data_IF_479232484525
#
_entry.id   IF_479232484525
#
_cell.length_a   1.000
_cell.length_b   1.000
_cell.length_c   1.000
_cell.angle_alpha   90.00
_cell.angle_beta   90.00
_cell.angle_gamma   90.00
#
_symmetry.space_group_name_H-M   'P 1'
#
loop_
_entity.id
_entity.type
_entity.pdbx_description
1 polymer ?
#
# COMPACT_ATOMS: atom_id res chain seq x y z
N UNK A 1 -11.44 16.96 -12.30
CA UNK A 1 -10.95 17.99 -11.32
C UNK A 1 -9.90 17.47 -10.61
N UNK A 2 -8.78 17.71 -10.96
CA UNK A 2 -7.80 17.21 -9.56
C UNK A 2 -8.45 17.84 -8.00
N UNK A 3 -8.50 17.03 -6.98
CA UNK A 3 -8.85 17.68 -5.68
C UNK A 3 -7.35 17.39 -5.13
N UNK A 4 -6.72 18.47 -4.08
CA UNK A 4 -5.56 18.91 -3.33
C UNK A 4 -5.94 19.07 -2.19
N UNK A 5 -5.60 18.54 -0.95
CA UNK A 5 -5.61 18.25 0.27
C UNK A 5 -4.22 17.92 0.98
N UNK A 6 -4.72 18.34 2.41
CA UNK A 6 -3.44 17.97 3.57
C UNK A 6 -3.79 16.86 4.10
N UNK A 7 -2.91 15.86 4.20
CA UNK A 7 -3.05 14.42 5.80
C UNK A 7 -3.59 15.09 6.87
N UNK A 8 -4.57 15.15 7.09
CA UNK A 8 -5.05 15.36 8.67
C UNK A 8 -4.04 14.68 9.35
N UNK A 9 -3.92 15.87 10.37
CA UNK A 9 -3.42 15.54 11.84
C UNK A 9 -1.90 15.84 11.42
N UNK A 10 -1.32 16.83 12.30
CA UNK A 10 0.58 17.20 12.27
C UNK A 10 1.29 15.97 11.69
N UNK A 11 0.93 16.12 10.57
CA UNK A 11 1.82 15.19 10.23
C UNK A 11 3.03 15.98 9.45
N UNK A 12 3.43 17.29 9.73
CA UNK A 12 4.65 17.64 9.78
C UNK A 12 5.58 16.82 10.52
N UNK A 13 5.45 16.05 11.68
CA UNK A 13 5.96 15.59 12.30
C UNK A 13 5.92 13.93 11.74
N UNK A 14 5.04 13.32 11.23
CA UNK A 14 4.73 12.14 11.05
C UNK A 14 5.49 11.41 10.50
N UNK A 15 6.11 11.62 9.20
CA UNK A 15 6.85 11.19 7.99
C UNK A 15 8.56 10.78 8.59
N UNK A 16 8.83 11.87 9.37
CA UNK A 16 10.22 12.25 10.07
C UNK A 16 9.91 10.80 11.51
N UNK A 17 9.04 10.89 11.76
CA UNK A 17 8.78 10.03 12.94
C UNK A 17 9.14 8.20 12.48
N UNK A 18 8.14 8.32 11.25
CA UNK A 18 8.01 6.76 10.52
C UNK A 18 9.41 6.95 9.97
N UNK A 19 10.39 7.45 9.45
CA UNK A 19 11.33 7.68 8.61
C UNK A 19 12.57 7.11 10.26
N UNK A 20 12.01 7.81 10.99
CA UNK A 20 13.34 7.19 12.50
C UNK A 20 13.24 6.29 13.22
N UNK A 21 11.54 5.67 13.50
CA UNK A 21 11.65 4.86 14.09
C UNK A 21 11.45 2.89 13.17
N UNK A 22 11.43 3.57 11.88
CA UNK A 22 11.64 2.52 10.97
C UNK A 22 12.58 2.58 10.27
N UNK A 23 13.74 3.22 10.65
CA UNK A 23 15.24 3.25 9.85
C UNK A 23 15.65 2.05 9.78
N UNK A 24 15.43 0.91 10.67
CA UNK A 24 16.50 -0.16 11.22
C UNK A 24 16.08 -1.36 9.73
N UNK A 25 15.14 -1.46 9.75
CA UNK A 25 14.54 -2.33 8.89
C UNK A 25 13.32 -1.70 7.48
N UNK A 26 14.15 -1.37 6.48
CA UNK A 26 13.47 -1.06 5.20
C UNK A 26 12.72 -1.94 4.64
N UNK A 27 12.81 -3.03 4.90
CA UNK A 27 12.43 -4.24 4.17
C UNK A 27 11.07 -4.37 4.11
N UNK A 28 10.52 -4.49 5.68
CA UNK A 28 8.92 -4.66 6.27
C UNK A 28 8.19 -3.68 5.22
N UNK A 29 8.50 -3.08 4.12
CA UNK A 29 7.54 -2.34 3.43
C UNK A 29 7.36 -3.13 2.41
N UNK A 30 7.85 -3.67 1.58
CA UNK A 30 7.31 -5.48 1.00
C UNK A 30 5.91 -5.89 1.39
N UNK A 31 6.61 -6.47 2.88
CA UNK A 31 5.64 -7.29 3.32
C UNK A 31 4.23 -6.35 3.71
N UNK A 32 4.25 -5.48 3.91
CA UNK A 32 3.41 -4.41 4.48
C UNK A 32 2.23 -3.78 3.39
N UNK A 33 2.90 -3.81 1.97
CA UNK A 33 2.22 -3.88 0.87
C UNK A 33 1.65 -4.69 0.40
N UNK A 34 2.25 -6.60 0.60
CA UNK A 34 1.61 -7.03 -0.22
C UNK A 34 0.65 -7.67 0.84
N UNK A 35 0.46 -7.75 2.19
CA UNK A 35 -0.09 -7.74 3.06
C UNK A 35 -1.68 -7.17 3.32
N UNK A 36 -1.27 -5.72 2.57
CA UNK A 36 -2.79 -5.22 2.42
C UNK A 36 -3.75 -5.31 1.39
N UNK A 37 -2.46 -5.58 0.34
CA UNK A 37 -3.27 -6.33 -1.38
C UNK A 37 -3.65 -7.86 -0.84
N UNK A 38 -3.08 -8.81 -0.13
CA UNK A 38 -3.89 -9.72 0.34
C UNK A 38 -5.23 -9.67 0.97
N UNK A 39 -5.10 -8.95 2.15
CA UNK A 39 -6.08 -7.94 2.78
C UNK A 39 -7.90 -7.84 2.01
N UNK A 40 -6.83 -7.27 0.96
CA UNK A 40 -8.24 -6.53 0.00
C UNK A 40 -9.27 -7.48 -0.74
N UNK A 41 -7.75 -8.16 -0.63
CA UNK A 41 -8.80 -9.46 -1.76
C UNK A 41 -9.14 -10.42 -1.18
N UNK A 42 -8.79 -10.72 0.27
CA UNK A 42 -9.84 -11.48 0.66
C UNK A 42 -10.90 -10.85 1.67
N UNK A 43 -10.94 -9.46 1.65
CA UNK A 43 -12.37 -9.08 1.92
C UNK A 43 -13.27 -9.16 0.74
N UNK A 44 -13.00 -9.29 -0.85
CA UNK A 44 -13.42 -9.53 -1.39
C UNK A 44 -14.42 -10.72 -2.07
N UNK A 45 -13.37 -11.84 -1.32
CA UNK A 45 -14.03 -13.42 -1.40
C UNK A 45 -15.15 -13.59 -0.31
N UNK A 46 -14.27 -13.06 0.93
CA UNK A 46 -15.57 -12.59 1.69
C UNK A 46 -17.36 -12.05 1.57
N UNK A 47 -16.88 -10.78 0.77
CA UNK A 47 -18.17 -10.49 0.02
C UNK A 47 -19.12 -11.49 -0.75
N UNK A 48 -17.94 -12.39 -1.57
CA UNK A 48 -18.54 -13.30 -2.49
C UNK A 48 -19.55 -14.28 -2.05
N UNK A 49 -18.63 -14.61 -0.90
CA UNK A 49 -19.15 -15.63 -0.09
C UNK A 49 -20.58 -15.24 0.58
N UNK A 50 -20.08 -13.89 0.86
CA UNK A 50 -21.89 -13.70 1.82
C UNK A 50 -22.72 -13.38 0.40
N UNK A 51 -22.74 -13.13 -0.49
CA UNK A 51 -23.22 -13.16 -1.54
C UNK A 51 -23.73 -11.19 -2.24
N UNK A 52 -22.79 -10.71 -0.99
CA UNK A 52 -22.71 -8.98 -1.05
C UNK A 52 -21.96 -8.52 -2.46
N UNK A 53 -21.59 -9.43 -3.02
CA UNK A 53 -20.45 -9.37 -3.81
C UNK A 53 -20.86 -9.87 -5.27
N UNK A 54 -21.42 -10.56 -6.16
CA UNK A 54 -22.47 -11.14 -7.48
C UNK A 54 -21.46 -10.94 -8.57
N UNK A 55 -20.09 -9.76 -8.94
CA UNK A 55 -19.38 -9.81 -10.11
C UNK A 55 -18.45 -11.60 -10.70
N UNK A 56 -17.98 -11.83 -11.23
CA UNK A 56 -16.81 -12.47 -11.24
C UNK A 56 -15.36 -12.55 -10.43
N UNK A 57 -15.04 -13.56 -9.90
CA UNK A 57 -13.65 -12.78 -9.41
C UNK A 57 -12.23 -13.09 -10.03
N UNK A 58 -12.40 -14.34 -10.65
CA UNK A 58 -11.54 -14.20 -11.61
C UNK A 58 -10.05 -14.45 -11.28
N UNK A 59 -8.96 -14.14 -11.69
CA UNK A 59 -7.80 -14.19 -11.20
C UNK A 59 -6.99 -12.86 -10.02
N UNK A 60 -7.40 -13.69 -8.73
CA UNK A 60 -6.85 -13.25 -7.72
C UNK A 60 -5.34 -12.96 -7.30
N UNK A 61 -4.58 -13.36 -8.06
CA UNK A 61 -3.48 -13.03 -7.87
C UNK A 61 -2.63 -12.22 -7.31
N UNK A 62 -2.25 -11.40 -6.01
CA UNK A 62 -1.45 -10.61 -6.04
C UNK A 62 -0.07 -10.08 -7.11
N UNK A 63 -0.14 -9.37 -7.44
CA UNK A 63 1.21 -9.04 -8.78
C UNK A 63 2.19 -8.28 -7.98
N UNK A 64 3.67 -8.24 -8.17
CA UNK A 64 4.52 -7.78 -7.84
C UNK A 64 5.74 -7.33 -9.24
N UNK A 65 5.49 -5.93 -9.53
CA UNK A 65 6.40 -6.09 -11.11
C UNK A 65 7.25 -4.46 -10.98
N UNK A 66 8.46 -5.08 -11.18
CA UNK A 66 9.42 -4.09 -11.41
C UNK A 66 9.65 -3.13 -13.04
N UNK A 67 9.68 -1.72 -12.88
CA UNK A 67 10.24 -0.57 -13.84
C UNK A 67 11.23 0.29 -13.45
N UNK A 68 12.64 -0.77 -14.19
CA UNK A 68 13.46 -0.20 -13.39
C UNK A 68 13.81 0.79 -14.29
N UNK A 69 13.70 1.25 -15.77
CA UNK A 69 13.30 2.32 -16.11
C UNK A 69 12.44 3.75 -16.02
N UNK A 70 11.57 3.58 -15.19
CA UNK A 70 10.99 4.63 -14.57
C UNK A 70 11.22 4.73 -13.15
N UNK A 71 12.04 3.62 -12.71
CA UNK A 71 12.84 2.91 -11.11
C UNK A 71 11.41 3.41 -9.86
N UNK A 72 10.38 2.38 -10.52
CA UNK A 72 8.97 1.72 -9.54
C UNK A 72 9.21 0.31 -9.44
N UNK A 73 8.69 0.17 -8.10
CA UNK A 73 8.15 -0.99 -7.83
C UNK A 73 6.40 -0.59 -7.76
N UNK A 74 5.91 -1.95 -8.34
CA UNK A 74 4.17 -1.46 -8.35
C UNK A 74 4.00 -2.69 -7.55
N UNK A 75 2.78 -2.94 -6.80
CA UNK A 75 2.10 -3.97 -6.08
C UNK A 75 0.80 -3.87 -6.44
N UNK A 76 0.36 -5.23 -7.17
CA UNK A 76 -0.96 -5.10 -7.63
C UNK A 76 -2.18 -6.49 -7.16
N UNK A 77 -3.28 -5.71 -6.83
CA UNK A 77 -4.15 -6.31 -6.24
C UNK A 77 -5.54 -6.10 -6.94
N UNK A 78 -6.65 -7.52 -7.25
CA UNK A 78 -8.17 -7.25 -7.73
C UNK A 78 -9.29 -7.21 -6.43
N UNK A 79 -8.70 -6.60 -5.17
CA UNK A 79 -9.56 -6.65 -4.07
C UNK A 79 -10.52 -6.26 -4.56
N UNK A 80 -11.51 -5.53 -2.89
CA UNK A 80 -12.34 -4.64 -2.47
C UNK A 80 -11.74 -2.98 -3.84
N UNK A 81 -10.67 -2.41 -3.85
CA UNK A 81 -10.50 -1.49 -3.91
C UNK A 81 -11.33 -0.58 -3.24
N UNK A 82 -10.64 1.03 -3.07
CA UNK A 82 -11.36 1.81 -2.41
C UNK A 82 -11.73 3.29 -3.63
N UNK A 83 -12.98 3.75 -3.21
CA UNK A 83 -13.57 5.29 -3.46
C UNK A 83 -12.60 6.22 -3.24
N UNK A 84 -12.97 7.42 -4.24
CA UNK A 84 -12.12 8.49 -3.39
C UNK A 84 -12.81 9.00 -2.10
N UNK A 85 -14.06 8.40 -1.39
CA UNK A 85 -14.12 8.98 -0.06
C UNK A 85 -13.70 7.66 0.83
N UNK A 86 -13.25 6.52 0.35
CA UNK A 86 -12.81 5.37 1.23
C UNK A 86 -10.91 5.64 1.49
N UNK A 87 -10.78 6.61 0.15
CA UNK A 87 -9.02 7.06 0.69
C UNK A 87 -9.44 8.23 1.40
N UNK A 88 -9.93 9.15 1.31
CA UNK A 88 -9.85 10.27 2.40
C UNK A 88 -9.77 9.60 3.85
N UNK A 89 -10.57 8.56 4.05
CA UNK A 89 -11.43 8.07 5.59
C UNK A 89 -9.58 7.12 5.61
N UNK A 90 -9.24 6.27 4.87
CA UNK A 90 -8.39 5.18 5.28
C UNK A 90 -6.90 5.50 4.83
N UNK A 91 -6.40 6.43 4.14
CA UNK A 91 -5.13 6.98 3.79
C UNK A 91 -4.85 7.98 4.54
N UNK A 92 -5.97 9.21 3.93
CA UNK A 92 -5.78 10.52 4.36
C UNK A 92 -6.02 11.23 6.00
N UNK A 93 -6.76 10.19 6.67
CA UNK A 93 -7.19 10.39 8.18
C UNK A 93 -6.19 8.96 9.00
N UNK A 94 -5.26 9.28 9.11
CA UNK A 94 -4.00 8.51 10.21
C UNK A 94 -5.05 8.89 11.28
N UNK A 95 -5.45 7.93 11.93
CA UNK A 95 -5.87 8.09 13.77
C UNK A 95 -4.87 8.01 14.50
N UNK A 96 -4.59 9.31 15.08
CA UNK A 96 -3.49 9.75 15.62
C UNK A 96 -3.28 10.44 17.27
N UNK A 97 -4.67 10.09 17.03
CA UNK A 97 -4.84 9.84 19.03
C UNK A 97 -4.08 9.08 19.67
N UNK A 98 -3.06 9.37 20.00
CA UNK A 98 -2.01 8.44 20.94
C UNK A 98 -0.94 7.96 20.35
N UNK A 99 -0.74 8.03 19.47
CA UNK A 99 0.58 7.63 18.57
C UNK A 99 1.90 8.04 19.33
N UNK A 100 1.83 9.32 19.63
CA UNK A 100 2.77 9.78 20.36
C UNK A 100 2.76 9.01 21.92
N UNK A 101 2.12 8.95 22.45
CA UNK A 101 2.17 8.42 23.70
C UNK A 101 2.36 6.79 23.58
N UNK A 102 2.21 6.43 22.63
CA UNK A 102 2.06 5.31 22.00
C UNK A 102 4.00 5.03 21.69
N UNK A 103 4.04 5.88 20.72
CA UNK A 103 5.91 5.50 20.45
C UNK A 103 6.56 5.88 21.35
N UNK A 104 6.16 6.66 22.12
CA UNK A 104 7.16 6.81 23.64
C UNK A 104 6.92 5.55 24.73
N UNK A 105 5.92 4.47 24.43
CA UNK A 105 6.11 3.49 25.46
C UNK A 105 6.11 1.86 24.97
N UNK A 106 6.25 2.22 23.29
CA UNK A 106 6.74 0.87 22.40
C UNK A 106 7.96 0.88 21.58
N UNK A 107 8.89 1.99 22.03
CA UNK A 107 10.26 2.12 21.21
C UNK A 107 10.92 1.40 20.83
N UNK A 108 10.78 -0.10 21.45
CA UNK A 108 11.71 -1.24 21.04
C UNK A 108 10.55 -2.25 20.25
N UNK A 109 9.70 -1.96 19.62
CA UNK A 109 8.80 -2.90 18.83
C UNK A 109 8.11 -2.17 17.82
N UNK A 110 8.73 -1.91 16.86
CA UNK A 110 8.40 -1.04 15.55
C UNK A 110 7.18 -1.53 14.89
N UNK A 111 7.52 -2.87 14.55
CA UNK A 111 6.75 -3.92 13.87
C UNK A 111 5.28 -4.07 14.74
N UNK A 112 5.12 -4.04 16.28
CA UNK A 112 3.64 -4.13 16.72
C UNK A 112 3.20 -2.86 16.13
N UNK A 113 3.71 -1.70 15.87
CA UNK A 113 3.64 -0.54 15.69
C UNK A 113 3.06 -0.73 14.55
N UNK A 114 3.14 -0.93 13.31
CA UNK A 114 3.06 -0.61 12.08
C UNK A 114 1.47 -1.20 12.23
N UNK A 115 1.50 -2.42 12.04
CA UNK A 115 0.34 -3.53 11.97
C UNK A 115 -1.11 -2.90 12.70
N UNK A 116 -0.60 -2.53 14.33
CA UNK A 116 -1.54 -2.37 14.80
C UNK A 116 -2.29 -0.77 14.71
N UNK A 117 -1.60 0.26 14.20
CA UNK A 117 -2.28 1.39 13.58
C UNK A 117 -2.69 1.64 12.69
N UNK A 118 -2.75 0.97 11.33
CA UNK A 118 -3.13 0.97 10.38
C UNK A 118 -1.89 1.53 9.39
N UNK A 119 -1.23 1.66 10.21
CA UNK A 119 0.27 2.56 9.45
C UNK A 119 1.45 1.84 8.41
N UNK A 120 0.65 0.74 8.16
CA UNK A 120 1.34 -0.08 6.83
C UNK A 120 1.77 0.14 5.86
N UNK A 121 0.69 1.26 5.61
CA UNK A 121 0.76 1.54 4.43
C UNK A 121 1.70 3.10 4.11
N UNK A 122 2.24 3.74 5.15
CA UNK A 122 2.79 4.75 5.17
C UNK A 122 4.52 4.14 5.50
N UNK A 123 4.82 2.53 5.56
CA UNK A 123 6.24 2.39 5.60
C UNK A 123 6.35 2.21 4.50
N UNK A 124 5.61 2.26 2.76
CA UNK A 124 6.06 2.52 1.49
C UNK A 124 6.69 4.09 1.39
N UNK A 125 6.37 4.98 2.41
CA UNK A 125 7.67 6.19 2.08
C UNK A 125 9.05 5.92 2.90
N UNK A 126 9.44 4.86 3.30
CA UNK A 126 10.70 4.75 4.06
C UNK A 126 11.47 4.64 2.66
N UNK A 127 11.20 4.13 1.83
CA UNK A 127 11.92 4.01 0.49
C UNK A 127 11.40 4.31 -0.69
N UNK A 128 10.55 5.46 -0.52
CA UNK A 128 9.79 6.03 -1.99
C UNK A 128 9.83 7.92 -1.89
N UNK A 129 10.43 8.20 -2.59
CA UNK A 129 9.99 9.48 -2.91
C UNK A 129 8.76 9.64 -3.27
N UNK A 130 8.01 9.31 -3.88
CA UNK A 130 6.65 9.58 -4.15
C UNK A 130 5.66 7.94 -4.26
N UNK A 131 4.62 8.01 -3.97
CA UNK A 131 3.72 7.20 -3.97
C UNK A 131 2.54 7.25 -4.91
N UNK A 132 2.39 6.60 -5.80
CA UNK A 132 0.55 6.70 -6.22
C UNK A 132 -0.42 5.42 -6.47
N UNK A 133 -1.50 6.02 -5.90
CA UNK A 133 -2.57 4.70 -5.56
C UNK A 133 -3.42 5.11 -6.38
N UNK A 134 -3.66 3.96 -7.39
CA UNK A 134 -4.59 4.17 -8.67
C UNK A 134 -5.53 2.52 -8.20
N UNK A 135 -6.93 3.37 -7.73
CA UNK A 135 -7.78 2.08 -7.62
C UNK A 135 -9.03 2.31 -7.82
N UNK A 136 -10.08 1.10 -7.96
CA UNK A 136 -11.11 1.07 -8.44
C UNK A 136 -11.71 0.69 -7.44
N UNK A 137 -12.89 0.75 -6.57
CA UNK A 137 -13.57 -0.06 -5.60
C UNK A 137 -14.58 -0.83 -6.81
N UNK A 138 -14.91 -2.00 -5.95
CA UNK A 138 -15.89 -3.04 -6.53
C UNK A 138 -17.18 -3.00 -6.69
N UNK A 139 -17.67 -1.40 -5.67
CA UNK A 139 -19.11 -1.04 -6.21
C UNK A 139 -19.37 -0.77 -7.40
N UNK A 140 -20.62 -1.33 -7.93
CA UNK A 140 -21.38 -0.88 -9.24
C UNK A 140 -21.21 0.45 -9.26
N UNK A 141 -20.46 0.97 -10.41
CA UNK A 141 -20.60 2.11 -10.95
C UNK A 141 -19.21 3.09 -10.25
N UNK A 142 -18.52 2.84 -9.56
CA UNK A 142 -17.17 3.33 -9.05
C UNK A 142 -16.72 3.64 -10.20
N UNK A 143 -16.15 5.03 -9.99
CA UNK A 143 -14.72 5.46 -10.90
C UNK A 143 -13.69 5.36 -10.13
N UNK A 144 -12.85 4.92 -11.79
CA UNK A 144 -11.43 5.17 -10.77
C UNK A 144 -10.62 5.97 -10.42
N UNK A 145 -9.84 6.58 -8.81
CA UNK A 145 -9.17 7.63 -8.60
C UNK A 145 -7.40 7.63 -8.86
N UNK A 146 -6.81 8.25 -8.52
CA UNK A 146 -5.35 7.92 -8.82
C UNK A 146 -4.63 9.25 -7.10
N UNK A 147 -4.94 8.33 -6.38
CA UNK A 147 -4.14 9.16 -4.85
C UNK A 147 -2.56 9.75 -4.76
N UNK A 148 -2.01 10.47 -4.79
CA UNK A 148 -0.34 10.79 -4.99
C UNK A 148 0.20 11.68 -3.90
N UNK A 149 1.09 11.25 -3.21
CA UNK A 149 2.02 12.22 -2.77
C UNK A 149 3.03 11.50 -2.65
N UNK A 150 4.03 13.01 -2.21
CA UNK A 150 5.65 12.95 -2.21
C UNK A 150 6.01 12.69 -0.41
N UNK A 151 5.57 12.15 0.29
CA UNK A 151 5.93 12.26 1.99
C UNK A 151 5.50 13.51 2.40
N UNK A 152 5.35 14.76 1.99
CA UNK A 152 4.93 15.76 2.38
C UNK A 152 3.56 15.65 3.10
N UNK A 153 3.11 16.76 3.39
CA UNK A 153 2.05 16.90 4.68
C UNK A 153 0.78 17.06 3.14
N UNK A 154 1.22 16.86 1.79
CA UNK A 154 -0.05 17.61 0.74
C UNK A 154 -0.13 16.11 0.08
N UNK A 155 -1.46 16.11 -0.32
CA UNK A 155 -1.65 15.05 -0.84
C UNK A 155 -2.42 15.45 -2.67
N UNK A 156 -2.97 14.67 -3.50
CA UNK A 156 -3.69 14.80 -4.75
C UNK A 156 -4.18 14.04 -5.24
N UNK A 157 -5.56 13.83 -5.53
CA UNK A 157 -6.55 12.90 -6.17
C UNK A 157 -6.61 13.47 -7.10
N UNK A 158 -6.80 12.75 -7.88
CA UNK A 158 -7.53 12.84 -9.78
C UNK A 158 -8.30 12.07 -9.98
N UNK A 159 -8.70 12.28 -11.03
CA UNK A 159 -10.00 10.95 -11.88
C UNK A 159 -8.68 10.07 -12.70
N UNK A 160 -8.80 8.76 -12.71
CA UNK A 160 -8.18 7.78 -13.60
C UNK A 160 -8.80 7.30 -13.72
N UNK A 161 -7.91 5.99 -15.12
CA UNK A 161 -8.57 4.98 -16.14
C UNK A 161 -7.82 3.87 -15.09
N UNK A 162 -9.03 2.77 -14.84
CA UNK A 162 -8.69 1.15 -14.48
C UNK A 162 -9.77 0.92 -14.86
N UNK A 163 -9.52 -0.09 -15.72
CA UNK A 163 -10.41 -1.17 -16.17
C UNK A 163 -10.73 -2.38 -15.11
N UNK A 164 -10.33 -2.34 -14.68
CA UNK A 164 -10.48 -3.83 -13.04
C UNK A 164 -10.79 -2.95 -12.22
N UNK A 165 -11.42 -3.73 -11.17
CA UNK A 165 -11.55 -3.31 -9.59
C UNK A 165 -10.04 -3.86 -8.73
N UNK A 166 -9.74 -2.81 -7.76
CA UNK A 166 -8.79 -3.26 -6.93
C UNK A 166 -7.88 -1.96 -7.19
N UNK A 167 -6.06 -2.13 -6.43
CA UNK A 167 -5.51 -1.20 -6.24
C UNK A 167 -4.29 -1.53 -6.56
N UNK A 168 -3.66 -0.72 -7.21
CA UNK A 168 -2.03 -0.58 -8.07
C UNK A 168 -1.59 0.17 -7.26
N UNK A 169 -0.39 0.04 -5.88
CA UNK A 169 0.65 0.79 -5.25
C UNK A 169 1.93 0.78 -6.08
N UNK A 170 2.39 2.12 -6.51
CA UNK A 170 3.24 2.60 -7.37
C UNK A 170 4.17 3.36 -6.72
N UNK A 171 5.27 2.39 -6.07
CA UNK A 171 6.31 3.07 -5.37
C UNK A 171 7.27 3.60 -6.43
N UNK A 172 7.38 5.04 -6.39
CA UNK A 172 8.86 5.72 -7.10
C UNK A 172 10.10 5.71 -6.14
N UNK A 173 10.68 4.30 -5.98
CA UNK A 173 11.93 4.29 -5.92
C UNK A 173 12.70 5.52 -4.91
N UNK A 174 13.51 5.20 -3.76
CA UNK A 174 14.19 6.74 -3.48
C UNK A 174 15.84 6.32 -3.92
N UNK A 175 16.46 7.49 -4.13
CA UNK A 175 17.49 7.34 -5.08
C UNK A 175 18.60 6.39 -4.05
N UNK A 176 18.61 6.96 -2.67
CA UNK A 176 18.88 5.97 -1.81
C UNK A 176 18.60 4.67 -1.04
N UNK A 177 17.51 4.66 -1.95
CA UNK A 177 17.17 3.05 -1.90
C UNK A 177 17.14 1.89 -3.30
N UNK A 178 17.69 1.91 -3.97
CA UNK A 178 18.15 1.94 -5.79
C UNK A 178 18.16 0.14 -5.43
N UNK A 179 18.27 -0.52 -4.08
CA UNK A 179 18.63 -1.85 -3.81
C UNK A 179 17.25 -2.36 -4.19
N UNK A 180 16.12 -1.75 -4.00
CA UNK A 180 15.01 -2.34 -4.44
C UNK A 180 14.20 -2.41 -5.46
N UNK A 181 14.93 -1.98 -6.11
CA UNK A 181 14.65 -1.86 -7.77
C UNK A 181 15.51 -3.12 -8.66
N UNK A 182 16.31 -4.14 -7.64
CA UNK A 182 16.78 -5.12 -8.16
C UNK A 182 16.17 -6.05 -8.01
N UNK A 183 16.08 -6.72 -9.43
CA UNK A 183 14.96 -8.21 -8.83
C UNK A 183 15.06 -9.50 -7.91
N UNK A 184 16.53 -9.44 -7.91
CA UNK A 184 17.27 -10.31 -6.81
C UNK A 184 16.77 -10.38 -5.82
N UNK A 185 16.99 -8.94 -5.40
CA UNK A 185 16.27 -8.38 -3.60
C UNK A 185 14.85 -8.65 -3.51
N UNK A 186 14.38 -8.31 -4.52
CA UNK A 186 12.65 -8.31 -4.68
C UNK A 186 12.19 -10.02 -4.16
N UNK A 187 12.89 -11.07 -5.11
CA UNK A 187 12.48 -12.28 -4.95
C UNK A 187 12.98 -12.67 -3.27
N UNK A 188 14.01 -12.04 -2.75
CA UNK A 188 14.76 -12.88 -1.69
C UNK A 188 13.85 -12.09 -0.46
N UNK A 189 13.00 -10.91 -0.67
CA UNK A 189 11.95 -10.37 0.38
C UNK A 189 10.89 -11.08 0.14
N UNK A 190 10.33 -11.50 -1.11
CA UNK A 190 9.21 -12.14 -1.22
C UNK A 190 9.20 -13.64 -0.78
N UNK A 191 10.55 -14.31 -0.81
CA UNK A 191 10.85 -15.73 -0.33
C UNK A 191 10.74 -15.32 1.19
N UNK A 192 11.49 -14.53 1.81
CA UNK A 192 11.63 -14.12 3.40
C UNK A 192 10.07 -13.98 4.44
N UNK A 193 9.02 -12.50 3.17
CA UNK A 193 8.01 -12.63 4.02
C UNK A 193 7.03 -12.73 3.70
N UNK A 194 6.61 -13.41 2.24
CA UNK A 194 5.49 -13.53 1.61
C UNK A 194 5.15 -14.93 1.46
N UNK A 195 5.89 -15.77 1.38
CA UNK A 195 5.95 -17.30 1.80
C UNK A 195 4.49 -17.53 2.72
N UNK A 196 3.41 -18.67 2.15
CA UNK A 196 2.15 -18.89 2.67
C UNK A 196 1.06 -17.56 2.96
N UNK A 197 1.25 -17.13 2.40
CA UNK A 197 -0.08 -15.68 2.10
C UNK A 197 -1.09 -16.46 1.82
N UNK A 198 -2.50 -15.73 2.05
CA UNK A 198 -3.60 -16.45 1.99
C UNK A 198 -4.16 -16.53 0.42
N UNK A 199 -3.08 -15.56 -0.32
CA UNK A 199 -3.73 -15.43 -1.72
C UNK A 199 -2.44 -15.16 -2.95
N UNK A 200 -2.35 -16.17 -3.47
CA UNK A 200 -1.30 -16.27 -4.62
C UNK A 200 -0.71 -14.53 -4.58
N UNK A 201 0.91 -14.80 -4.80
CA UNK A 201 1.75 -13.46 -4.78
C UNK A 201 2.48 -14.38 -6.18
N UNK A 202 2.62 -13.48 -7.11
CA UNK A 202 3.24 -13.55 -8.29
C UNK A 202 4.56 -12.25 -8.18
N UNK A 203 5.73 -13.04 -8.69
CA UNK A 203 6.71 -11.52 -9.43
C UNK A 203 7.33 -12.23 -10.87
N UNK A 204 7.28 -10.86 -11.81
CA UNK A 204 7.43 -11.62 -12.77
C UNK A 204 7.10 -12.73 -14.02
N UNK A 205 7.37 -13.75 -13.99
CA UNK A 205 6.82 -15.27 -14.55
C UNK A 205 6.95 -16.37 -13.38
N UNK A 206 7.21 -16.01 -11.96
CA UNK A 206 7.04 -16.62 -10.71
C UNK A 206 5.57 -16.63 -9.97
N UNK A 207 5.34 -17.54 -9.31
CA UNK A 207 3.95 -17.23 -8.80
C UNK A 207 3.51 -18.72 -7.71
N UNK A 208 4.84 -18.59 -7.21
CA UNK A 208 5.19 -19.55 -5.84
C UNK A 208 4.98 -18.64 -4.59
N UNK A 209 4.66 -17.33 -4.09
CA UNK A 209 4.42 -17.30 -2.74
C UNK A 209 3.08 -16.58 -2.46
#
# INVERSE_FOLDING_TARGET
>A
MAQKGNIGVTTENIFPVIKKFLYSDHEIFLREMVSNAVDATQKLKTLAERGDFKGELGDLTVRVSLDTEKGTLTISDRGIGMTEEEINKYINQIAFSGVTDFLDKYKDNANAIIGHFGLGFYSSFMVSKKVDIITRSYKEGAKAVKWSCDGSPEFEIEDAEKADRGSDIVLHIDDDCKEFLEKQKIEELLNKYCKFMAVPVAFGKKTEW
#
